data_IF_052615581721
#
_entry.id   IF_052615581721
#
_cell.length_a   1.000
_cell.length_b   1.000
_cell.length_c   1.000
_cell.angle_alpha   90.00
_cell.angle_beta   90.00
_cell.angle_gamma   90.00
#
_symmetry.space_group_name_H-M   'P 1'
#
loop_
_entity.id
_entity.type
_entity.pdbx_description
1 polymer ?
#
# COMPACT_ATOMS: atom_id res chain seq x y z
N UNK A 1 20.61 -0.03 -10.97
CA UNK A 1 19.56 -1.55 -11.53
C UNK A 1 18.09 -1.16 -11.90
N UNK A 2 18.30 -1.49 -13.05
CA UNK A 2 16.97 -0.48 -13.39
C UNK A 2 15.27 -1.41 -13.01
N UNK A 3 14.60 -0.69 -12.56
CA UNK A 3 12.87 -0.87 -12.31
C UNK A 3 12.02 -1.66 -13.21
N UNK A 4 12.47 -1.54 -14.21
CA UNK A 4 11.95 -2.89 -15.63
C UNK A 4 12.67 -4.13 -15.32
N UNK A 5 14.23 -4.29 -15.26
CA UNK A 5 14.40 -5.81 -14.29
C UNK A 5 13.81 -6.71 -13.67
N UNK A 6 13.38 -5.95 -12.51
CA UNK A 6 12.90 -6.52 -10.97
C UNK A 6 11.53 -7.08 -11.18
N UNK A 7 10.50 -6.32 -11.88
CA UNK A 7 9.16 -6.26 -13.07
C UNK A 7 9.33 -7.72 -13.28
N UNK A 8 10.29 -7.96 -14.64
CA UNK A 8 10.21 -8.88 -15.38
C UNK A 8 10.51 -10.09 -14.23
N UNK A 9 11.99 -10.28 -13.95
CA UNK A 9 11.75 -11.23 -13.25
C UNK A 9 10.62 -11.73 -12.21
N UNK A 10 10.18 -11.25 -11.98
CA UNK A 10 9.14 -11.29 -11.04
C UNK A 10 7.93 -11.60 -11.82
N UNK A 11 7.44 -11.26 -12.87
CA UNK A 11 6.80 -11.71 -13.94
C UNK A 11 6.97 -13.63 -14.20
N UNK A 12 8.26 -13.77 -14.48
CA UNK A 12 8.45 -15.05 -14.83
C UNK A 12 8.46 -15.98 -13.91
N UNK A 13 8.80 -15.69 -12.51
CA UNK A 13 8.51 -16.47 -11.58
C UNK A 13 7.11 -16.51 -11.24
N UNK A 14 6.18 -15.95 -10.89
CA UNK A 14 4.70 -15.53 -11.00
C UNK A 14 4.18 -16.60 -11.87
N UNK A 15 4.01 -16.64 -13.55
CA UNK A 15 4.14 -17.75 -14.54
C UNK A 15 4.54 -19.04 -14.32
N UNK A 16 5.83 -19.10 -13.50
CA UNK A 16 6.49 -20.59 -13.23
C UNK A 16 5.32 -21.05 -12.64
N UNK A 17 5.23 -20.24 -11.28
CA UNK A 17 4.35 -20.89 -10.07
C UNK A 17 3.11 -21.02 -10.27
N UNK A 18 2.65 -20.21 -11.66
CA UNK A 18 0.80 -20.94 -12.12
C UNK A 18 1.15 -22.00 -12.31
N UNK A 19 2.32 -21.99 -13.52
CA UNK A 19 2.05 -23.63 -14.60
C UNK A 19 2.09 -24.80 -13.61
N UNK A 20 3.40 -24.58 -12.30
CA UNK A 20 3.57 -25.16 -11.81
C UNK A 20 1.87 -25.38 -10.76
N UNK A 21 0.92 -24.88 -10.44
CA UNK A 21 -0.21 -24.79 -9.60
C UNK A 21 -1.47 -25.97 -10.24
N UNK A 22 -0.97 -25.61 -11.63
CA UNK A 22 -2.04 -26.25 -12.82
C UNK A 22 -1.66 -27.46 -13.24
N UNK A 23 -0.47 -27.28 -13.26
CA UNK A 23 0.55 -29.09 -13.38
C UNK A 23 -0.14 -29.79 -12.02
N UNK A 24 0.29 -29.19 -11.01
CA UNK A 24 0.06 -29.81 -9.33
C UNK A 24 -1.83 -30.29 -9.35
N UNK A 25 -2.66 -29.54 -9.98
CA UNK A 25 -4.22 -29.50 -10.01
C UNK A 25 -3.97 -30.93 -10.65
N UNK A 26 -3.62 -30.88 -11.88
CA UNK A 26 -4.06 -32.14 -12.87
C UNK A 26 -3.25 -33.52 -12.73
N UNK A 27 -2.28 -33.76 -12.24
CA UNK A 27 -1.71 -34.39 -11.39
C UNK A 27 -3.02 -34.94 -10.29
N UNK A 28 -3.71 -34.24 -9.39
CA UNK A 28 -4.15 -34.78 -8.71
C UNK A 28 -5.94 -34.99 -8.86
N UNK A 29 -5.81 -35.14 -10.31
CA UNK A 29 -7.21 -35.40 -11.20
C UNK A 29 -8.44 -34.39 -11.44
N UNK A 30 -7.87 -33.23 -11.16
CA UNK A 30 -8.72 -32.24 -11.57
C UNK A 30 -8.78 -31.62 -12.68
N UNK A 31 -10.11 -30.90 -13.27
CA UNK A 31 -10.60 -31.01 -14.66
C UNK A 31 -9.70 -29.50 -14.85
N UNK A 32 -9.37 -29.06 -16.09
CA UNK A 32 -8.39 -28.14 -16.51
C UNK A 32 -9.81 -26.94 -16.30
N UNK A 33 -11.20 -27.30 -16.36
CA UNK A 33 -12.07 -25.96 -16.05
C UNK A 33 -12.55 -25.63 -15.27
N UNK A 34 -12.18 -26.89 -13.76
CA UNK A 34 -12.17 -26.56 -12.83
C UNK A 34 -11.06 -25.14 -12.13
N UNK A 35 -9.95 -25.87 -12.56
CA UNK A 35 -8.81 -25.02 -12.08
C UNK A 35 -9.02 -23.27 -12.79
N UNK A 36 -9.40 -23.30 -14.49
CA UNK A 36 -9.58 -22.50 -14.90
C UNK A 36 -10.81 -21.49 -14.23
N UNK A 37 -11.66 -22.55 -14.00
CA UNK A 37 -12.83 -21.69 -12.85
C UNK A 37 -12.32 -21.12 -11.66
N UNK A 38 -11.39 -21.80 -10.86
CA UNK A 38 -10.78 -20.90 -9.06
C UNK A 38 -9.93 -19.75 -9.65
N UNK A 39 -8.72 -20.19 -11.13
CA UNK A 39 -8.35 -18.78 -11.72
C UNK A 39 -9.02 -17.70 -11.74
N UNK A 40 -9.77 -17.33 -12.40
CA UNK A 40 -10.98 -16.56 -12.90
C UNK A 40 -11.86 -15.94 -11.88
N UNK A 41 -12.66 -17.05 -10.70
CA UNK A 41 -12.82 -16.45 -9.42
C UNK A 41 -11.23 -15.21 -8.57
N UNK A 42 -10.30 -15.74 -8.88
CA UNK A 42 -9.29 -14.91 -8.36
C UNK A 42 -9.12 -13.22 -9.07
N UNK A 43 -9.08 -13.56 -10.64
CA UNK A 43 -9.27 -12.33 -11.47
C UNK A 43 -10.34 -11.57 -11.16
N UNK A 44 -11.10 -12.53 -11.06
CA UNK A 44 -12.77 -11.40 -10.71
C UNK A 44 -12.77 -10.23 -9.76
N UNK A 45 -11.99 -10.83 -8.36
CA UNK A 45 -11.49 -9.60 -7.66
C UNK A 45 -10.37 -8.67 -8.35
N UNK A 46 -9.39 -8.46 -9.02
CA UNK A 46 -8.79 -7.71 -9.38
C UNK A 46 -9.55 -6.50 -10.51
N UNK A 47 -10.56 -6.99 -10.74
CA UNK A 47 -11.22 -5.78 -11.75
C UNK A 47 -11.19 -4.60 -10.86
N UNK A 48 -11.25 -4.08 -9.52
CA UNK A 48 -11.37 -3.01 -9.15
C UNK A 48 -10.36 -2.38 -8.80
N UNK A 49 -9.09 -3.51 -8.44
CA UNK A 49 -7.64 -2.66 -8.34
C UNK A 49 -7.57 -2.54 -10.21
N UNK A 50 -7.22 -3.45 -10.93
CA UNK A 50 -6.93 -2.54 -12.18
C UNK A 50 -7.31 -1.14 -12.34
N UNK A 51 -8.53 -1.10 -12.01
CA UNK A 51 -9.58 0.33 -12.48
C UNK A 51 -8.80 1.49 -11.81
N UNK A 52 -8.26 1.46 -10.45
CA UNK A 52 -7.64 2.52 -9.47
C UNK A 52 -6.27 2.63 -10.09
N UNK A 53 -5.57 1.45 -10.62
CA UNK A 53 -4.35 1.31 -10.92
C UNK A 53 -4.01 2.15 -12.67
N UNK A 54 -5.54 2.05 -13.19
CA UNK A 54 -5.48 3.01 -14.66
C UNK A 54 -5.73 4.71 -14.08
N UNK A 55 -6.58 4.49 -13.18
CA UNK A 55 -6.84 5.94 -12.77
C UNK A 55 -5.88 6.80 -12.17
N UNK A 56 -4.90 6.14 -11.04
CA UNK A 56 -3.32 6.46 -10.92
C UNK A 56 -2.57 7.15 -12.04
N UNK A 57 -2.27 6.22 -13.08
CA UNK A 57 -1.36 6.29 -14.17
C UNK A 57 -2.07 7.14 -14.73
N UNK A 58 -3.41 8.05 -15.51
CA UNK A 58 -3.79 8.66 -15.59
C UNK A 58 -3.66 10.23 -15.02
N UNK A 59 -3.52 10.14 -13.14
CA UNK A 59 -3.98 11.09 -12.60
C UNK A 59 -2.65 11.75 -12.69
N UNK A 60 -1.53 10.92 -12.45
CA UNK A 60 -0.46 11.26 -12.30
C UNK A 60 0.70 11.75 -13.35
N UNK A 61 0.03 11.16 -14.94
CA UNK A 61 0.22 12.23 -16.01
C UNK A 61 -0.31 13.56 -16.31
N UNK A 62 -1.47 13.25 -15.65
CA UNK A 62 -1.96 14.70 -15.90
C UNK A 62 -1.52 15.84 -15.02
N UNK A 63 -1.32 15.37 -13.92
CA UNK A 63 -0.82 16.20 -12.57
C UNK A 63 0.62 17.13 -12.85
N UNK A 64 1.92 16.18 -13.93
CA UNK A 64 2.59 16.37 -14.30
C UNK A 64 2.48 17.69 -15.72
N UNK A 65 1.80 17.36 -16.31
CA UNK A 65 1.27 18.38 -17.46
C UNK A 65 0.80 19.36 -16.83
N UNK A 66 -0.15 19.40 -16.02
CA UNK A 66 -0.79 20.52 -16.01
C UNK A 66 0.14 21.31 -14.53
N UNK A 67 1.13 21.37 -14.31
CA UNK A 67 1.83 22.03 -13.32
C UNK A 67 1.64 21.22 -11.72
N UNK A 68 0.61 20.77 -11.52
CA UNK A 68 0.57 20.53 -10.12
C UNK A 68 1.49 19.91 -9.00
N UNK A 69 2.13 18.99 -9.90
CA UNK A 69 3.10 18.61 -8.87
C UNK A 69 4.17 19.64 -8.86
N UNK A 70 4.70 20.69 -9.89
CA UNK A 70 5.65 21.31 -9.43
C UNK A 70 5.04 22.29 -8.53
N UNK A 71 3.51 22.67 -8.37
CA UNK A 71 3.24 23.62 -7.42
C UNK A 71 2.84 23.26 -5.93
N UNK A 72 2.98 21.81 -5.60
CA UNK A 72 2.54 20.95 -4.19
C UNK A 72 4.39 20.79 -3.54
N UNK A 73 5.24 20.91 -4.65
CA UNK A 73 6.52 20.24 -4.38
C UNK A 73 7.12 22.19 -3.82
N UNK A 74 6.86 23.03 -4.75
CA UNK A 74 7.11 24.68 -4.28
C UNK A 74 6.89 24.76 -2.89
N UNK A 75 5.66 24.53 -2.25
CA UNK A 75 5.11 24.87 -1.47
C UNK A 75 5.40 23.77 -0.17
N UNK A 76 5.58 22.81 -0.21
CA UNK A 76 6.19 21.83 0.84
C UNK A 76 7.83 21.60 0.44
N UNK A 77 8.73 22.70 -0.23
CA UNK A 77 9.73 23.38 0.18
C UNK A 77 9.45 24.01 0.93
N UNK A 78 9.06 25.20 1.03
CA UNK A 78 9.06 26.12 1.68
C UNK A 78 7.92 25.64 2.90
N UNK A 79 7.42 24.74 3.22
CA UNK A 79 6.50 24.65 4.47
C UNK A 79 7.55 23.58 5.51
N UNK A 80 7.88 23.00 4.86
CA UNK A 80 8.38 21.73 5.45
C UNK A 80 10.43 21.45 5.27
N UNK A 81 10.88 21.48 6.45
CA UNK A 81 12.12 20.99 6.26
C UNK A 81 12.18 19.43 5.74
N UNK A 82 13.15 18.97 5.08
CA UNK A 82 13.55 17.95 4.65
C UNK A 82 13.36 16.61 5.69
N UNK A 83 14.16 16.87 6.78
CA UNK A 83 14.45 16.37 7.95
C UNK A 83 12.40 15.81 8.97
N UNK A 84 11.76 16.91 8.54
CA UNK A 84 10.45 16.39 8.72
C UNK A 84 9.34 15.83 7.87
N UNK A 85 9.90 15.63 7.01
CA UNK A 85 9.25 14.80 5.76
C UNK A 85 9.01 13.73 5.64
N UNK A 86 9.47 12.73 5.99
CA UNK A 86 9.43 11.26 6.46
C UNK A 86 8.30 10.68 7.20
N UNK A 87 8.58 11.48 8.55
CA UNK A 87 7.73 11.69 10.06
C UNK A 87 6.35 12.18 9.20
N UNK A 88 5.97 13.07 8.31
CA UNK A 88 4.71 13.38 7.87
C UNK A 88 4.32 12.91 7.05
N UNK A 89 5.38 12.03 5.63
CA UNK A 89 4.57 11.11 4.91
C UNK A 89 3.77 10.12 5.65
N UNK A 90 4.77 9.87 6.76
CA UNK A 90 3.72 8.15 7.58
C UNK A 90 2.57 8.91 7.94
N UNK A 91 2.82 10.27 8.63
CA UNK A 91 1.40 10.51 9.58
C UNK A 91 0.04 10.95 8.84
N UNK A 92 0.62 11.75 7.95
CA UNK A 92 -0.58 12.14 5.97
C UNK A 92 -1.14 10.73 5.56
N UNK A 93 -0.31 9.53 5.38
CA UNK A 93 -0.89 8.50 4.97
C UNK A 93 -2.11 7.80 6.31
N UNK A 94 -1.23 7.57 7.32
CA UNK A 94 -2.09 7.30 8.85
C UNK A 94 -3.29 7.82 8.41
N UNK A 95 -3.88 9.43 8.88
CA UNK A 95 -4.67 9.91 8.84
C UNK A 95 -5.72 9.86 7.73
N UNK A 96 -5.13 9.86 6.54
CA UNK A 96 -6.36 9.45 4.99
C UNK A 96 -6.35 8.02 5.14
N UNK A 97 -5.59 7.25 5.62
CA UNK A 97 -5.95 5.59 5.95
C UNK A 97 -7.43 5.57 6.98
N UNK A 98 -6.94 5.79 7.84
CA UNK A 98 -7.85 5.69 8.76
C UNK A 98 -9.54 6.47 8.24
N UNK A 99 -9.46 7.45 7.54
CA UNK A 99 -10.73 8.32 7.30
C UNK A 99 -11.45 7.61 5.78
N UNK A 100 -10.67 6.91 5.54
CA UNK A 100 -10.65 5.98 3.94
C UNK A 100 -10.88 4.45 4.44
N UNK A 101 -10.16 3.87 5.43
CA UNK A 101 -10.41 2.49 6.01
C UNK A 101 -9.78 1.81 4.45
N UNK A 102 -8.83 2.42 3.82
CA UNK A 102 -8.36 1.55 2.81
C UNK A 102 -6.59 1.95 2.59
N UNK A 103 -5.74 0.75 2.50
CA UNK A 103 -4.74 0.78 2.43
C UNK A 103 -4.01 1.53 0.70
N UNK A 104 -5.04 0.61 -0.12
CA UNK A 104 -4.61 0.63 -1.34
C UNK A 104 -5.07 2.37 -1.65
N UNK A 105 -6.34 2.75 -1.38
CA UNK A 105 -6.82 4.28 -1.59
C UNK A 105 -5.79 5.35 -1.17
N UNK A 106 -5.27 4.80 -0.20
CA UNK A 106 -4.18 6.08 0.54
C UNK A 106 -3.28 5.87 -0.25
N UNK A 107 -2.61 5.15 -0.60
CA UNK A 107 -1.73 5.04 -1.30
C UNK A 107 -1.52 5.03 -2.80
N UNK A 108 -2.98 5.35 -3.51
CA UNK A 108 -3.29 5.75 -4.40
C UNK A 108 -3.41 7.90 -4.60
N UNK A 109 -3.81 8.10 -3.63
CA UNK A 109 -4.26 9.42 -3.16
C UNK A 109 -2.98 10.07 -2.27
N UNK A 110 -3.03 9.94 -0.65
CA UNK A 110 -1.40 10.99 -0.34
C UNK A 110 -0.56 10.02 -0.73
N UNK A 111 -0.25 9.05 -0.57
CA UNK A 111 0.40 8.34 -1.07
C UNK A 111 1.45 8.50 -2.49
N UNK A 112 0.83 8.80 -3.25
CA UNK A 112 1.10 9.45 -4.54
C UNK A 112 1.52 11.32 -4.49
N UNK A 113 0.96 11.58 -3.52
CA UNK A 113 1.50 13.00 -3.24
C UNK A 113 2.94 13.06 -2.32
N UNK A 114 2.63 12.17 -1.21
CA UNK A 114 4.25 11.98 -0.40
C UNK A 114 5.47 11.70 -1.50
N UNK A 115 4.88 10.39 -2.20
CA UNK A 115 6.20 10.08 -3.04
C UNK A 115 6.71 11.06 -4.18
N UNK A 116 5.85 11.92 -4.82
CA UNK A 116 6.31 12.97 -5.69
C UNK A 116 7.16 14.07 -5.14
N UNK A 117 6.61 14.37 -3.77
CA UNK A 117 7.20 15.24 -3.50
C UNK A 117 8.62 14.77 -2.78
N UNK A 118 8.62 13.97 -2.07
CA UNK A 118 9.83 13.13 -1.60
C UNK A 118 11.10 13.20 -2.51
N UNK A 119 10.62 12.21 -3.76
CA UNK A 119 11.33 12.65 -5.01
C UNK A 119 12.22 13.71 -5.46
N UNK A 120 11.13 15.02 -5.06
CA UNK A 120 11.54 16.05 -5.88
C UNK A 120 11.95 16.66 -4.88
N UNK A 121 12.12 15.97 -3.30
CA UNK A 121 13.44 16.79 -2.15
C UNK A 121 14.55 15.73 -2.49
N UNK A 122 14.48 14.94 -3.31
CA UNK A 122 16.09 13.60 -3.26
C UNK A 122 16.05 12.91 -1.91
N UNK A 123 15.01 12.39 -1.71
CA UNK A 123 14.34 11.42 -0.38
C UNK A 123 14.65 10.32 -1.33
N UNK A 124 15.35 9.22 -0.84
CA UNK A 124 15.43 7.39 -1.54
C UNK A 124 13.95 7.22 -1.41
N UNK A 125 13.73 6.82 -2.42
CA UNK A 125 12.39 5.90 -3.30
C UNK A 125 12.07 4.93 -1.98
N UNK A 126 12.70 4.24 -1.70
CA UNK A 126 12.85 3.16 -1.19
C UNK A 126 12.16 3.72 0.13
N UNK A 127 13.14 4.38 1.06
CA UNK A 127 12.83 4.81 2.46
C UNK A 127 11.32 5.58 2.21
N UNK A 128 11.03 6.42 1.35
CA UNK A 128 9.75 7.01 1.51
C UNK A 128 8.86 6.20 1.35
N UNK A 129 8.97 5.36 0.20
CA UNK A 129 7.75 4.23 -0.15
C UNK A 129 7.77 3.41 1.33
N UNK A 130 8.49 2.83 2.15
CA UNK A 130 8.27 2.35 3.59
C UNK A 130 8.03 3.48 4.40
N UNK A 131 7.84 4.62 4.65
CA UNK A 131 7.12 5.17 5.51
C UNK A 131 5.32 5.36 4.94
N UNK A 132 5.40 5.58 3.70
CA UNK A 132 3.85 5.58 2.98
C UNK A 132 2.92 4.29 2.82
N UNK A 133 3.83 3.08 2.93
CA UNK A 133 3.33 1.98 2.86
C UNK A 133 3.06 1.35 4.76
N UNK A 134 3.95 1.86 5.42
CA UNK A 134 3.19 2.14 6.89
C UNK A 134 2.29 2.51 7.27
N UNK A 135 2.29 3.82 6.93
CA UNK A 135 1.11 4.81 7.12
C UNK A 135 -0.37 4.58 6.93
N UNK A 136 -0.26 3.91 5.66
CA UNK A 136 -1.50 3.35 5.05
C UNK A 136 -1.73 2.12 5.95
N UNK A 137 -1.14 1.11 6.13
CA UNK A 137 -1.62 0.05 6.56
C UNK A 137 -1.61 0.53 8.45
N UNK A 138 -1.22 1.29 8.97
CA UNK A 138 -1.50 1.92 10.03
C UNK A 138 -3.06 2.23 9.99
N UNK A 139 -3.17 3.40 9.23
CA UNK A 139 -4.75 3.59 8.97
C UNK A 139 -5.81 3.02 9.03
N UNK A 140 -5.25 1.85 7.93
CA UNK A 140 -6.17 1.24 7.73
C UNK A 140 -6.82 0.13 8.80
N UNK A 141 -5.82 -0.81 9.59
CA UNK A 141 -5.91 -1.05 10.90
C UNK A 141 -6.59 -0.50 11.89
N UNK A 142 -5.90 0.75 11.77
CA UNK A 142 -7.03 1.87 12.75
C UNK A 142 -8.66 1.57 12.64
N UNK A 143 -9.16 1.87 11.23
CA UNK A 143 -10.04 2.52 10.77
C UNK A 143 -11.64 1.94 10.94
N UNK A 144 -12.55 2.65 11.54
CA UNK A 144 -13.90 2.28 12.01
C UNK A 144 -14.46 1.31 10.53
N UNK A 145 -14.23 1.92 9.42
CA UNK A 145 -14.82 1.84 8.12
C UNK A 145 -13.98 0.64 7.25
N UNK A 146 -12.87 0.17 7.46
CA UNK A 146 -11.81 -1.02 6.85
C UNK A 146 -12.74 -2.18 7.13
N UNK A 147 -12.35 -2.91 5.65
CA UNK A 147 -13.00 -3.85 5.53
C UNK A 147 -12.28 -5.02 5.95
N UNK A 148 -10.52 -4.79 6.38
CA UNK A 148 -9.97 -5.77 6.55
C UNK A 148 -10.25 -5.76 8.58
N UNK A 149 -10.16 -4.88 9.17
CA UNK A 149 -10.62 -4.93 10.24
C UNK A 149 -11.96 -5.20 10.67
N UNK A 150 -13.10 -4.75 9.96
CA UNK A 150 -14.69 -5.46 9.97
C UNK A 150 -14.28 -7.05 9.52
N UNK A 151 -13.39 -7.82 8.71
CA UNK A 151 -13.29 -9.04 8.73
C UNK A 151 -12.91 -9.37 9.42
N UNK A 152 -11.53 -9.09 10.36
CA UNK A 152 -11.55 -9.66 11.36
C UNK A 152 -12.19 -9.64 12.51
N UNK A 153 -13.58 -8.79 12.91
CA UNK A 153 -14.28 -9.47 13.80
C UNK A 153 -14.96 -9.77 13.42
N UNK A 154 -15.52 -10.37 12.45
CA UNK A 154 -16.36 -11.29 11.73
C UNK A 154 -15.87 -12.50 12.47
N UNK A 155 -14.70 -12.61 11.46
CA UNK A 155 -13.91 -14.35 12.10
C UNK A 155 -13.79 -14.42 13.07
N UNK A 156 -13.34 -13.89 13.69
CA UNK A 156 -13.18 -14.24 15.27
C UNK A 156 -13.88 -13.59 16.07
N UNK A 157 -15.11 -12.92 15.89
CA UNK A 157 -16.72 -12.77 16.82
C UNK A 157 -16.61 -12.00 17.63
N UNK A 158 -15.84 -11.01 17.09
CA UNK A 158 -15.52 -9.68 18.38
C UNK A 158 -15.98 -8.46 17.84
N UNK A 159 -16.54 -7.40 18.75
CA UNK A 159 -16.93 -6.01 18.66
C UNK A 159 -15.55 -5.50 17.58
N UNK A 160 -15.86 -4.74 17.08
CA UNK A 160 -15.07 -3.81 16.22
C UNK A 160 -14.34 -3.17 16.81
N UNK A 161 -15.15 -2.12 17.75
CA UNK A 161 -14.49 -0.57 18.16
C UNK A 161 -13.77 -1.09 19.49
N UNK A 162 -13.88 -2.13 19.98
CA UNK A 162 -13.05 -2.82 20.61
C UNK A 162 -11.83 -3.20 20.31
N UNK A 163 -12.07 -4.24 19.41
CA UNK A 163 -10.88 -4.28 18.78
C UNK A 163 -9.82 -2.99 18.30
N UNK A 164 -10.51 -2.11 18.16
CA UNK A 164 -10.03 -0.44 17.42
C UNK A 164 -9.12 -0.48 18.84
N UNK A 165 -9.91 0.07 19.88
CA UNK A 165 -9.05 0.36 21.10
C UNK A 165 -7.67 -0.42 21.35
N UNK A 166 -7.56 -1.72 20.96
CA UNK A 166 -6.90 -2.92 21.60
C UNK A 166 -6.02 -2.43 20.62
N UNK A 167 -6.29 -2.27 19.27
CA UNK A 167 -5.26 -1.98 17.93
C UNK A 167 -4.02 -0.66 18.05
N UNK A 168 -5.20 0.34 18.80
CA UNK A 168 -3.83 1.78 18.90
C UNK A 168 -3.23 1.20 20.08
N UNK A 169 -3.78 0.50 21.40
CA UNK A 169 -3.27 0.44 22.72
C UNK A 169 -1.82 -0.45 22.26
N UNK A 170 -2.12 -1.69 21.50
CA UNK A 170 -0.52 -2.53 20.99
C UNK A 170 0.24 -1.55 19.57
N UNK A 171 0.11 -0.77 19.08
CA UNK A 171 0.26 0.56 17.83
C UNK A 171 1.01 1.68 18.62
N UNK A 172 0.47 2.22 19.90
CA UNK A 172 1.34 3.35 19.86
C UNK A 172 2.96 3.08 19.93
N UNK A 173 3.40 2.22 20.57
CA UNK A 173 5.47 2.04 20.71
C UNK A 173 5.82 1.76 19.68
N UNK A 174 5.37 0.77 18.24
CA UNK A 174 5.74 1.13 17.46
C UNK A 174 5.68 2.19 16.24
N UNK A 175 4.83 3.12 16.91
CA UNK A 175 4.19 4.01 16.11
C UNK A 175 5.69 5.00 16.20
N UNK A 176 5.75 5.42 17.59
CA UNK A 176 6.64 6.14 18.53
C UNK A 176 7.74 6.04 17.96
N UNK A 177 8.22 4.61 17.98
CA UNK A 177 9.71 4.18 17.20
C UNK A 177 9.66 4.53 15.69
N UNK A 178 8.74 4.02 15.17
CA UNK A 178 8.47 4.38 13.64
C UNK A 178 8.59 5.90 13.15
N UNK A 179 8.24 6.79 14.11
CA UNK A 179 8.21 8.10 13.96
C UNK A 179 10.02 8.48 14.42
N UNK A 180 10.21 7.66 15.39
CA UNK A 180 11.56 8.38 15.81
C UNK A 180 13.05 7.98 14.63
N UNK A 181 12.73 6.77 14.33
CA UNK A 181 13.63 6.54 12.82
C UNK A 181 13.40 7.03 12.02
N UNK A 182 11.99 7.62 11.09
CA UNK A 182 11.55 8.22 10.48
C UNK A 182 12.65 9.33 10.73
N UNK A 183 12.24 9.89 12.16
CA UNK A 183 12.92 11.65 12.10
C UNK A 183 14.26 11.71 11.68
N UNK A 184 15.25 10.76 12.71
CA UNK A 184 16.73 10.23 12.41
C UNK A 184 17.00 10.25 11.06
N UNK A 185 16.32 9.21 10.31
CA UNK A 185 16.53 9.32 8.79
C UNK A 185 16.77 10.44 8.00
N UNK A 186 15.43 11.27 8.54
CA UNK A 186 15.24 12.52 7.80
C UNK A 186 16.08 13.54 8.15
N UNK A 187 16.22 13.66 9.12
CA UNK A 187 17.31 14.71 9.27
C UNK A 187 18.90 14.41 9.18
N UNK A 188 19.73 12.87 9.17
CA UNK A 188 20.56 12.14 8.85
C UNK A 188 20.96 12.61 7.10
N UNK A 189 19.54 12.72 6.52
CA UNK A 189 19.70 12.70 4.80
C UNK A 189 19.75 14.49 4.68
N UNK A 190 19.37 14.51 5.47
CA UNK A 190 19.68 16.64 5.59
C UNK A 190 21.12 16.82 5.60
N UNK A 191 21.94 16.05 6.36
CA UNK A 191 23.22 16.61 6.43
C UNK A 191 24.28 16.16 5.46
N UNK A 192 23.69 15.48 4.50
CA UNK A 192 24.37 14.66 3.47
C UNK A 192 24.18 15.18 1.76
N UNK A 193 24.52 15.90 1.57
CA UNK A 193 25.12 16.52 0.21
C UNK A 193 24.12 15.90 -0.88
N UNK A 194 23.01 16.65 -0.25
CA UNK A 194 21.93 17.88 -1.46
C UNK A 194 22.88 18.28 -2.08
N UNK A 195 22.91 17.95 -3.33
CA UNK A 195 23.62 18.52 -4.31
C UNK A 195 23.04 20.28 -4.51
N UNK A 196 23.53 21.37 -3.28
CA UNK A 196 22.54 22.67 -3.49
C UNK A 196 22.06 22.93 -5.24
N UNK A 197 22.73 22.90 -6.06
CA UNK A 197 22.48 23.08 -7.56
C UNK A 197 20.88 22.74 -7.84
N UNK A 198 20.50 22.13 -7.32
CA UNK A 198 18.52 21.78 -7.57
C UNK A 198 17.58 22.26 -7.03
N UNK A 199 18.34 22.57 -5.76
CA UNK A 199 17.05 23.29 -5.01
C UNK A 199 17.68 24.66 -4.66
N UNK A 200 18.11 25.35 -5.05
CA UNK A 200 18.85 26.52 -5.63
C UNK A 200 17.93 27.23 -7.08
N UNK A 201 18.05 26.16 -8.22
CA UNK A 201 17.53 26.44 -9.82
C UNK A 201 16.00 25.93 -9.32
N UNK A 202 15.23 25.33 -8.14
CA UNK A 202 13.97 25.52 -7.64
C UNK A 202 13.49 26.74 -7.15
N UNK A 203 14.44 27.69 -6.33
CA UNK A 203 14.24 28.54 -5.87
C UNK A 203 14.32 30.28 -6.27
N UNK A 204 15.62 30.45 -7.25
CA UNK A 204 15.99 31.44 -8.37
C UNK A 204 14.89 31.68 -9.24
N UNK A 205 13.76 31.02 -9.93
CA UNK A 205 12.58 31.11 -10.82
C UNK A 205 11.04 31.14 -10.69
N UNK A 206 10.55 30.97 -9.37
CA UNK A 206 9.15 30.52 -9.02
C UNK A 206 8.58 30.88 -7.55
N UNK A 207 8.96 31.85 -6.65
CA UNK A 207 8.20 31.97 -5.50
C UNK A 207 7.45 33.49 -6.06
N UNK A 208 7.76 34.13 -7.22
CA UNK A 208 7.31 35.02 -8.00
C UNK A 208 5.96 34.03 -8.50
N UNK A 209 6.43 33.12 -9.40
CA UNK A 209 5.47 32.64 -10.50
C UNK A 209 4.90 32.29 -10.13
N UNK A 210 4.64 30.95 -9.01
CA UNK A 210 4.10 30.40 -8.10
C UNK A 210 2.84 31.11 -7.18
N UNK A 211 2.97 32.09 -6.63
CA UNK A 211 2.03 32.49 -5.60
C UNK A 211 0.66 33.22 -6.28
N UNK A 212 0.99 33.44 -7.59
CA UNK A 212 -0.47 33.86 -8.42
C UNK A 212 -1.19 32.39 -8.35
N UNK A 213 -0.85 31.50 -8.68
CA UNK A 213 -0.99 30.03 -9.25
C UNK A 213 -1.89 29.21 -8.38
N UNK A 214 -2.13 29.54 -7.28
CA UNK A 214 -3.12 29.04 -6.25
C UNK A 214 -4.17 27.30 -7.38
N UNK A 215 -4.61 27.90 -8.15
CA UNK A 215 -5.42 27.21 -8.65
C UNK A 215 -4.88 25.95 -9.21
N UNK A 216 -3.57 25.81 -9.06
CA UNK A 216 -3.31 24.71 -9.50
C UNK A 216 -2.88 23.52 -8.67
N UNK A 217 -3.28 23.95 -7.30
CA UNK A 217 -3.45 22.67 -6.49
C UNK A 217 -4.60 22.01 -6.13
N UNK A 218 -5.60 22.56 -6.85
CA UNK A 218 -7.36 22.07 -7.41
C UNK A 218 -7.27 21.07 -7.44
N UNK A 219 -6.51 19.75 -8.28
CA UNK A 219 -6.67 18.31 -8.47
C UNK A 219 -6.33 18.02 -6.87
N UNK A 220 -5.16 18.12 -6.64
CA UNK A 220 -4.57 17.49 -4.88
C UNK A 220 -5.71 17.89 -3.74
N UNK A 221 -5.98 19.18 -3.85
CA UNK A 221 -7.19 19.61 -2.96
C UNK A 221 -8.25 18.87 -3.05
N UNK A 222 -8.81 18.25 -4.14
CA UNK A 222 -9.96 17.82 -4.69
C UNK A 222 -9.73 16.64 -4.03
N UNK A 223 -8.87 16.47 -4.03
CA UNK A 223 -8.27 13.93 -3.39
C UNK A 223 -8.54 14.38 -2.19
N UNK A 224 -8.04 15.64 -1.69
CA UNK A 224 -8.45 15.36 -0.16
C UNK A 224 -9.68 15.99 0.69
N UNK A 225 -10.16 16.91 0.04
CA UNK A 225 -11.55 17.05 0.68
C UNK A 225 -12.19 15.88 0.24
N UNK A 226 -12.34 15.34 -1.44
CA UNK A 226 -13.28 14.21 -1.46
C UNK A 226 -13.02 13.10 -0.18
N UNK A 227 -11.58 13.00 -0.04
CA UNK A 227 -11.29 11.72 1.43
C UNK A 227 -11.54 11.78 2.60
N UNK A 228 -11.73 12.77 2.70
CA UNK A 228 -12.58 13.66 4.01
C UNK A 228 -14.16 13.39 4.03
N UNK A 229 -14.51 13.56 2.74
CA UNK A 229 -16.01 13.46 2.86
C UNK A 229 -16.40 11.57 2.37
N UNK A 230 -15.26 10.63 2.77
CA UNK A 230 -15.43 9.22 2.37
C UNK A 230 -15.82 8.83 1.06
N UNK A 231 -15.39 9.83 0.25
CA UNK A 231 -16.41 9.61 -1.74
C UNK A 231 -15.24 8.38 -1.91
N UNK A 232 -15.92 7.36 -2.71
CA UNK A 232 -15.70 6.21 -3.38
C UNK A 232 -13.90 6.60 -3.94
N UNK A 233 -12.66 6.15 -4.23
CA UNK A 233 -11.72 6.44 -4.46
C UNK A 233 -11.37 6.59 -5.85
N UNK A 234 -12.18 6.17 -6.95
CA UNK A 234 -12.64 5.69 -8.11
C UNK A 234 -13.04 7.37 -8.54
N UNK A 235 -14.14 7.35 -8.12
CA UNK A 235 -15.17 9.05 -8.59
C UNK A 235 -14.09 10.47 -7.89
N UNK A 236 -13.33 9.97 -6.44
CA UNK A 236 -12.30 11.01 -6.18
C UNK A 236 -11.19 11.05 -7.36
N UNK A 237 -10.71 10.24 -8.09
CA UNK A 237 -9.69 10.28 -8.86
C UNK A 237 -10.30 10.67 -10.36
N UNK A 238 -11.70 10.43 -10.38
CA UNK A 238 -12.16 10.86 -11.96
C UNK A 238 -12.19 12.67 -11.99
N UNK A 239 -12.59 13.10 -10.62
CA UNK A 239 -13.00 14.11 -10.66
C UNK A 239 -11.72 15.01 -10.51
N UNK A 240 -10.56 14.67 -9.89
CA UNK A 240 -8.86 15.02 -10.05
C UNK A 240 -8.26 14.80 -11.68
N UNK A 241 -9.00 14.18 -12.28
CA UNK A 241 -8.42 13.92 -13.33
C UNK A 241 -8.79 15.18 -14.29
N UNK A 242 -10.24 15.53 -13.86
CA UNK A 242 -11.01 16.28 -14.77
C UNK A 242 -10.54 17.59 -14.65
N UNK A 243 -10.32 17.92 -13.71
CA UNK A 243 -9.89 19.20 -13.04
C UNK A 243 -8.46 19.47 -13.30
N UNK A 244 -7.21 18.01 -13.85
CA UNK A 244 -6.31 18.56 -14.33
C UNK A 244 -6.13 18.71 -15.76
N UNK A 245 -7.47 18.09 -16.50
CA UNK A 245 -7.77 18.08 -17.66
C UNK A 245 -7.72 19.38 -18.01
N UNK A 246 -8.71 19.99 -17.09
CA UNK A 246 -9.11 21.42 -17.90
C UNK A 246 -8.39 22.39 -17.16
N UNK A 247 -7.23 22.31 -16.45
CA UNK A 247 -6.15 23.02 -16.46
C UNK A 247 -5.23 22.87 -17.20
N UNK A 248 -4.99 21.70 -17.88
CA UNK A 248 -4.12 21.65 -18.97
C UNK A 248 -4.57 22.47 -20.16
N UNK A 249 -5.82 22.37 -20.54
CA UNK A 249 -6.31 22.83 -21.79
C UNK A 249 -6.19 24.56 -21.53
N UNK A 250 -6.53 24.84 -20.56
CA UNK A 250 -7.02 25.94 -20.15
C UNK A 250 -5.20 27.07 -19.62
N UNK A 251 -4.05 26.29 -19.26
CA UNK A 251 -2.71 26.39 -19.86
C UNK A 251 -2.27 26.51 -20.88
N UNK A 252 -2.86 26.25 -22.16
CA UNK A 252 -2.30 26.83 -23.28
C UNK A 252 -3.03 27.83 -24.09
N UNK A 253 -2.51 28.68 -24.56
CA UNK A 253 -2.71 29.71 -25.14
C UNK A 253 -4.10 29.86 -25.83
N UNK A 254 -5.46 30.20 -25.30
CA UNK A 254 -6.49 29.89 -25.52
C UNK A 254 -7.07 30.52 -27.17
N UNK A 255 -6.57 31.48 -28.09
CA UNK A 255 -6.57 32.48 -28.49
C UNK A 255 -6.44 31.72 -30.25
N UNK A 256 -6.29 30.43 -30.17
CA UNK A 256 -5.68 29.65 -31.67
C UNK A 256 -6.57 28.37 -31.38
N UNK A 257 -7.89 28.66 -32.21
CA UNK A 257 -8.43 26.97 -32.19
C UNK A 257 -7.82 26.06 -33.07
N UNK A 258 -6.87 25.93 -33.70
CA UNK A 258 -5.59 25.17 -33.83
C UNK A 258 -4.52 24.75 -32.94
N UNK A 259 -4.18 25.62 -31.65
CA UNK A 259 -3.78 25.14 -30.38
C UNK A 259 -4.53 24.03 -29.75
N UNK A 260 -5.71 24.79 -29.60
CA UNK A 260 -6.91 24.08 -28.73
C UNK A 260 -6.76 22.42 -29.09
N UNK A 261 -6.90 22.19 -30.61
CA UNK A 261 -6.90 20.96 -31.06
C UNK A 261 -5.64 19.57 -30.76
N UNK A 262 -4.74 20.79 -30.85
CA UNK A 262 -3.02 20.19 -30.59
C UNK A 262 -3.48 19.61 -29.14
N UNK A 263 -3.44 20.30 -28.06
CA UNK A 263 -4.32 19.94 -26.85
C UNK A 263 -5.10 18.84 -26.16
N UNK A 264 -5.86 18.64 -27.07
CA UNK A 264 -6.54 17.90 -26.89
C UNK A 264 -6.02 16.55 -27.59
N UNK A 265 -5.40 16.36 -28.37
CA UNK A 265 -4.93 14.83 -28.60
C UNK A 265 -3.95 14.70 -28.11
N UNK A 266 -2.48 15.64 -27.40
CA UNK A 266 -1.88 15.35 -26.53
C UNK A 266 -2.39 15.34 -25.08
N UNK A 267 -3.64 16.20 -24.73
CA UNK A 267 -4.28 14.97 -23.73
C UNK A 267 -4.78 13.57 -22.86
N UNK A 268 -5.00 13.23 -24.59
CA UNK A 268 -5.54 12.50 -24.71
C UNK A 268 -3.84 11.37 -24.73
N UNK A 269 -2.98 11.81 -25.61
CA UNK A 269 -1.43 10.61 -25.22
C UNK A 269 -1.11 10.59 -24.31
N UNK A 270 -0.72 11.76 -23.68
CA UNK A 270 -0.27 11.76 -21.99
C UNK A 270 -0.93 11.48 -20.97
N UNK A 271 -2.47 11.25 -20.96
CA UNK A 271 -3.01 10.47 -20.61
C UNK A 271 -3.15 8.64 -20.44
N UNK A 272 -3.57 8.18 -21.84
CA UNK A 272 -2.78 7.14 -22.32
C UNK A 272 -1.72 6.22 -21.96
N UNK A 273 -0.51 7.51 -21.98
CA UNK A 273 0.54 6.73 -21.87
C UNK A 273 0.77 6.82 -20.32
N UNK A 274 0.17 7.36 -19.09
CA UNK A 274 -0.20 7.33 -17.78
C UNK A 274 -0.53 6.11 -17.85
N UNK A 275 -1.61 5.77 -17.87
CA UNK A 275 -2.51 4.06 -17.87
C UNK A 275 -1.26 3.40 -18.86
N UNK A 276 -0.92 3.16 -19.93
CA UNK A 276 0.51 2.16 -20.39
C UNK A 276 1.42 1.97 -19.18
N UNK A 277 1.85 3.35 -18.26
CA UNK A 277 3.05 2.91 -17.39
C UNK A 277 2.29 2.54 -16.36
N UNK A 278 1.39 2.06 -16.11
CA UNK A 278 0.81 0.83 -14.99
C UNK A 278 0.04 -0.83 -15.48
N UNK A 279 0.28 -0.50 -16.95
CA UNK A 279 0.34 -2.22 -17.18
C UNK A 279 0.90 -3.52 -17.04
N UNK A 280 2.16 -3.17 -16.63
CA UNK A 280 2.90 -3.89 -16.23
C UNK A 280 2.72 -4.08 -14.77
N UNK A 281 2.28 -3.61 -13.77
CA UNK A 281 2.00 -3.81 -12.36
C UNK A 281 0.22 -4.49 -12.28
N UNK A 282 -0.51 -3.76 -13.14
CA UNK A 282 -1.80 -4.33 -13.43
C UNK A 282 -1.42 -5.86 -13.72
N UNK A 283 -0.37 -6.12 -14.78
CA UNK A 283 -0.23 -7.66 -15.19
C UNK A 283 0.27 -8.17 -13.87
N UNK A 284 1.00 -7.99 -13.11
CA UNK A 284 1.45 -8.70 -11.92
C UNK A 284 0.61 -8.92 -10.49
N UNK A 285 -0.24 -7.84 -10.78
CA UNK A 285 -1.35 -7.98 -9.59
C UNK A 285 -2.60 -9.10 -10.07
N UNK A 286 -3.13 -9.26 -11.44
CA UNK A 286 -3.75 -10.25 -11.91
C UNK A 286 -2.84 -11.61 -12.19
N UNK A 287 -2.17 -11.64 -11.93
CA UNK A 287 -0.92 -13.54 -12.27
C UNK A 287 -1.23 -13.55 -10.32
N UNK A 288 -0.86 -12.86 -9.39
CA UNK A 288 -0.98 -12.94 -8.13
C UNK A 288 -2.24 -13.09 -7.67
N UNK A 289 -3.44 -12.63 -8.10
CA UNK A 289 -4.43 -12.83 -7.74
C UNK A 289 -5.10 -14.08 -8.20
N UNK A 290 -4.91 -14.68 -9.74
CA UNK A 290 -4.55 -16.02 -9.95
C UNK A 290 -4.49 -17.26 -9.03
N UNK A 291 -3.60 -17.05 -8.39
CA UNK A 291 -2.77 -17.74 -7.71
C UNK A 291 -3.83 -18.14 -6.59
N UNK A 292 -4.28 -16.70 -5.81
CA UNK A 292 -4.99 -16.96 -5.10
C UNK A 292 -6.38 -17.56 -4.92
N UNK A 293 -7.05 -17.53 -6.32
CA UNK A 293 -8.27 -18.11 -6.16
C UNK A 293 -7.37 -20.00 -6.53
N UNK A 294 -6.80 -20.43 -7.34
CA UNK A 294 -6.07 -21.81 -7.31
C UNK A 294 -5.87 -22.29 -5.95
N UNK A 295 -5.24 -21.72 -4.64
CA UNK A 295 -4.72 -22.40 -3.44
C UNK A 295 -6.13 -22.28 -2.67
N UNK A 296 -7.20 -21.53 -3.11
CA UNK A 296 -8.48 -21.72 -2.49
C UNK A 296 -9.60 -23.06 -2.46
N UNK A 297 -9.07 -23.06 -3.93
CA UNK A 297 -9.82 -24.72 -4.54
C UNK A 297 -8.84 -26.03 -4.71
N UNK A 298 -7.39 -25.44 -4.51
CA UNK A 298 -6.88 -27.06 -4.78
C UNK A 298 -6.65 -27.67 -3.14
N UNK A 299 -7.12 -27.13 -2.28
CA UNK A 299 -7.24 -27.61 -1.02
C UNK A 299 -5.94 -27.51 -0.26
N UNK A 300 -4.59 -26.93 -0.90
CA UNK A 300 -3.17 -27.42 -0.35
C UNK A 300 -3.66 -26.52 1.06
N UNK A 301 -4.28 -25.53 1.59
CA UNK A 301 -4.09 -24.77 2.66
C UNK A 301 -4.46 -25.98 4.15
N UNK A 302 -5.43 -26.98 3.85
CA UNK A 302 -5.44 -27.66 5.24
C UNK A 302 -4.32 -28.83 5.51
N UNK A 303 -3.72 -28.80 4.20
CA UNK A 303 -3.10 -30.05 4.60
C UNK A 303 -1.71 -29.10 5.31
N UNK A 304 -1.17 -28.01 5.65
CA UNK A 304 -0.27 -27.51 6.21
C UNK A 304 -0.49 -27.01 7.73
N UNK A 305 -2.06 -27.34 7.89
CA UNK A 305 -2.43 -26.59 9.19
C UNK A 305 -1.61 -28.26 9.89
N UNK A 306 -1.70 -28.73 9.76
CA UNK A 306 -0.70 -30.47 10.90
C UNK A 306 0.55 -30.41 10.84
N UNK A 307 1.51 -29.47 9.62
CA UNK A 307 2.59 -29.12 10.18
C UNK A 307 3.18 -28.03 10.76
N UNK A 308 2.20 -27.11 10.76
CA UNK A 308 2.68 -25.93 11.55
C UNK A 308 2.22 -25.99 13.08
N UNK A 309 0.87 -26.84 13.28
CA UNK A 309 0.10 -27.36 14.48
C UNK A 309 1.14 -28.17 15.72
N UNK A 310 2.61 -28.90 14.73
CA UNK A 310 3.48 -29.38 15.35
C UNK A 310 4.53 -28.80 15.81
N UNK A 311 4.56 -27.60 15.25
CA UNK A 311 6.04 -26.44 15.75
C UNK A 311 5.47 -25.63 16.39
N UNK A 312 4.08 -25.43 17.16
CA UNK A 312 3.28 -24.20 17.97
C UNK A 312 3.84 -24.76 19.02
N UNK A 313 4.32 -25.79 19.75
CA UNK A 313 3.96 -26.89 20.79
C UNK A 313 5.56 -25.82 22.02
N UNK A 314 6.29 -25.11 21.04
CA UNK A 314 7.66 -24.68 21.86
C UNK A 314 7.28 -22.77 21.88
N UNK A 315 6.66 -22.33 21.28
CA UNK A 315 6.68 -20.77 21.48
C UNK A 315 5.61 -20.09 21.78
N UNK A 316 5.78 -18.78 22.01
CA UNK A 316 4.05 -18.28 22.78
C UNK A 316 3.20 -18.13 22.17
N UNK A 317 1.81 -18.35 22.53
CA UNK A 317 0.59 -17.99 21.30
C UNK A 317 0.43 -17.19 20.46
N UNK A 318 1.11 -15.70 20.66
CA UNK A 318 1.35 -14.57 19.80
C UNK A 318 2.62 -15.09 18.93
N UNK A 319 3.78 -15.54 19.05
CA UNK A 319 4.37 -16.19 18.34
C UNK A 319 4.06 -17.33 17.26
N UNK A 320 3.01 -18.14 17.52
CA UNK A 320 2.38 -18.93 17.14
C UNK A 320 1.75 -18.63 15.58
N UNK A 321 0.52 -17.66 16.56
CA UNK A 321 0.15 -16.41 15.76
C UNK A 321 1.04 -15.99 14.41
N UNK A 322 2.14 -15.41 14.97
CA UNK A 322 3.06 -14.57 13.84
C UNK A 322 3.75 -15.55 13.28
N UNK A 323 4.04 -16.52 13.02
CA UNK A 323 4.54 -17.63 12.06
C UNK A 323 3.53 -18.05 11.30
N UNK A 324 2.45 -17.88 11.84
CA UNK A 324 1.34 -18.78 10.95
C UNK A 324 1.42 -17.72 10.21
N UNK A 325 0.62 -16.54 10.53
CA UNK A 325 0.75 -15.13 9.74
C UNK A 325 1.66 -15.02 8.58
N UNK A 326 3.09 -15.33 9.28
CA UNK A 326 4.45 -15.05 8.09
C UNK A 326 3.80 -16.23 6.74
N UNK A 327 3.18 -17.73 7.06
CA UNK A 327 3.33 -18.69 6.42
C UNK A 327 1.94 -18.44 5.71
N UNK A 328 0.72 -17.91 6.43
CA UNK A 328 -0.66 -17.79 5.30
C UNK A 328 -0.24 -16.40 4.50
N UNK A 329 0.63 -15.57 4.96
CA UNK A 329 0.62 -14.66 3.79
C UNK A 329 1.44 -14.82 3.12
N UNK A 330 2.64 -15.14 3.37
CA UNK A 330 3.75 -15.92 1.67
C UNK A 330 2.65 -16.69 0.55
N UNK A 331 1.68 -17.99 1.16
CA UNK A 331 1.11 -18.70 0.11
C UNK A 331 -0.23 -17.85 -0.04
N UNK A 332 -0.96 -16.99 0.83
CA UNK A 332 -2.12 -16.38 0.48
C UNK A 332 -2.21 -15.67 -1.22
N UNK A 333 -0.91 -14.79 -1.24
CA UNK A 333 -1.28 -13.59 -1.62
C UNK A 333 -2.02 -12.78 -1.91
N UNK A 334 -2.53 -12.69 -0.97
CA UNK A 334 -3.73 -12.11 -0.70
C UNK A 334 -4.30 -11.76 0.84
N UNK A 335 -4.38 -10.13 1.25
CA UNK A 335 -4.67 -10.46 2.72
C UNK A 335 -5.51 -10.61 3.99
N UNK A 336 -6.53 -10.28 2.54
CA UNK A 336 -8.39 -11.25 3.15
C UNK A 336 -8.31 -12.91 3.46
N UNK A 337 -7.56 -13.09 2.44
CA UNK A 337 -7.11 -15.08 2.33
C UNK A 337 -6.13 -15.15 3.57
N UNK A 338 -5.27 -14.39 3.88
CA UNK A 338 -4.23 -14.46 4.64
C UNK A 338 -4.67 -14.24 6.49
N UNK A 339 -5.60 -13.70 6.99
CA UNK A 339 -6.53 -13.25 7.60
C UNK A 339 -6.88 -14.00 8.36
N UNK A 340 -7.96 -14.94 7.14
CA UNK A 340 -8.86 -16.08 7.44
C UNK A 340 -8.46 -17.34 7.55
N UNK A 341 -7.25 -17.70 6.88
CA UNK A 341 -6.33 -18.96 7.20
C UNK A 341 -6.08 -18.94 8.75
N UNK A 342 -4.84 -17.45 8.77
CA UNK A 342 -4.39 -17.37 10.18
C UNK A 342 -5.70 -17.70 11.47
N UNK A 343 -6.79 -17.01 11.22
CA UNK A 343 -7.84 -17.21 12.13
C UNK A 343 -8.23 -18.83 12.22
N UNK A 344 -8.25 -19.34 11.17
CA UNK A 344 -8.92 -20.52 11.41
C UNK A 344 -7.40 -21.70 12.19
N UNK A 345 -6.35 -21.26 11.38
CA UNK A 345 -5.11 -22.12 12.21
C UNK A 345 -5.07 -21.41 13.55
N UNK A 346 -5.31 -20.37 14.29
CA UNK A 346 -4.92 -20.21 15.32
C UNK A 346 -6.20 -20.08 16.30
N UNK A 347 -7.33 -20.61 15.68
CA UNK A 347 -8.07 -21.06 16.51
C UNK A 347 -7.69 -22.11 17.95
N UNK A 348 -7.96 -21.61 19.29
CA UNK A 348 -7.90 -22.22 20.55
C UNK A 348 -5.99 -21.88 20.76
N UNK A 349 -5.69 -21.35 19.51
CA UNK A 349 -4.14 -21.15 20.32
C UNK A 349 -4.37 -19.75 21.17
N UNK A 350 -4.89 -18.70 20.86
CA UNK A 350 -5.27 -17.81 22.18
C UNK A 350 -6.29 -17.94 23.00
N UNK A 351 -5.55 -17.28 24.44
CA UNK A 351 -6.39 -17.40 25.36
C UNK A 351 -7.89 -17.19 25.58
N UNK A 352 -8.40 -15.73 24.56
CA UNK A 352 -9.54 -15.48 24.18
C UNK A 352 -9.57 -14.74 22.84
N UNK A 353 -11.03 -14.91 22.59
CA UNK A 353 -11.55 -14.19 20.79
C UNK A 353 -10.88 -12.91 20.60
N UNK A 354 -10.92 -11.59 22.18
CA UNK A 354 -10.77 -10.54 21.40
C UNK A 354 -8.94 -10.47 21.97
N UNK A 355 -8.24 -11.46 22.18
CA UNK A 355 -6.78 -11.61 22.22
C UNK A 355 -6.17 -12.04 20.74
N UNK A 356 -7.08 -12.87 20.26
CA UNK A 356 -6.78 -13.75 19.08
C UNK A 356 -7.57 -12.60 17.96
N UNK A 357 -8.15 -11.74 17.86
CA UNK A 357 -8.68 -10.69 17.16
C UNK A 357 -7.23 -9.72 16.93
N UNK A 358 -7.00 -8.94 18.01
CA UNK A 358 -5.73 -8.02 18.34
C UNK A 358 -3.98 -8.72 17.68
N UNK A 359 -3.87 -9.95 17.55
CA UNK A 359 -3.12 -11.13 17.54
C UNK A 359 -3.40 -10.90 15.61
N UNK A 360 -4.07 -11.10 15.24
CA UNK A 360 -4.06 -11.33 13.65
C UNK A 360 -4.26 -9.87 13.41
N UNK A 361 -4.64 -8.65 13.71
CA UNK A 361 -4.32 -7.54 13.27
C UNK A 361 -2.61 -7.10 13.64
N UNK A 362 -2.38 -7.52 14.71
CA UNK A 362 -0.85 -7.81 14.77
C UNK A 362 0.33 -8.41 14.16
N UNK A 363 -0.34 -9.05 12.87
CA UNK A 363 0.26 -10.58 12.31
C UNK A 363 -0.23 -10.09 11.23
N UNK A 364 -1.54 -11.23 10.68
CA UNK A 364 -1.64 -11.57 9.19
C UNK A 364 -1.99 -10.01 8.13
N UNK A 365 -2.65 -8.52 9.18
CA UNK A 365 -2.68 -7.61 8.87
C UNK A 365 -1.70 -7.02 7.75
N UNK A 366 -0.72 -6.75 9.05
CA UNK A 366 0.28 -5.77 8.44
C UNK A 366 1.87 -7.06 8.22
N UNK A 367 1.55 -8.11 8.30
CA UNK A 367 2.76 -9.03 7.55
C UNK A 367 2.52 -9.15 5.76
N UNK A 368 1.10 -9.42 5.97
CA UNK A 368 0.95 -9.19 4.84
C UNK A 368 1.19 -8.37 3.48
N UNK A 369 1.55 -6.96 3.77
CA UNK A 369 2.53 -6.10 2.82
C UNK A 369 4.00 -6.39 2.90
N UNK A 370 4.32 -6.95 3.82
CA UNK A 370 6.01 -7.29 3.85
C UNK A 370 6.03 -8.30 3.38
N UNK A 371 5.39 -9.53 2.23
CA UNK A 371 5.75 -10.17 1.45
C UNK A 371 5.70 -10.06 0.12
N UNK A 372 6.63 -10.05 -0.76
CA UNK A 372 6.90 -8.83 -1.51
C UNK A 372 6.30 -9.48 -2.97
N UNK A 373 5.15 -10.27 -2.84
CA UNK A 373 4.52 -10.74 -3.92
C UNK A 373 2.97 -11.11 -3.88
N UNK A 374 2.98 -10.12 -2.97
CA UNK A 374 0.87 -10.03 -2.14
C UNK A 374 0.79 -9.02 -3.05
N UNK A 375 -0.54 -8.83 -3.09
CA UNK A 375 -1.41 -7.50 -3.43
C UNK A 375 -0.84 -6.57 -2.47
N UNK A 376 -1.23 -7.21 -1.81
CA UNK A 376 -0.98 -6.06 -0.07
C UNK A 376 -0.02 -5.30 -0.12
N UNK A 377 1.62 -5.92 -0.82
CA UNK A 377 2.58 -5.10 -0.92
C UNK A 377 2.59 -4.55 -2.16
N UNK A 378 2.59 -4.91 -3.40
CA UNK A 378 2.65 -4.85 -5.04
C UNK A 378 1.50 -3.54 -5.42
N UNK A 379 0.71 -3.82 -4.80
CA UNK A 379 -0.13 -2.33 -5.34
C UNK A 379 -0.12 -1.17 -4.76
N UNK A 380 0.01 -1.01 -3.31
CA UNK A 380 0.24 0.25 -2.66
C UNK A 380 2.16 0.72 -2.90
N UNK A 381 3.19 0.14 -3.14
CA UNK A 381 3.79 0.17 -3.68
C UNK A 381 3.75 0.45 -5.26
N UNK A 382 3.15 -0.14 -6.29
CA UNK A 382 3.65 0.23 -7.28
C UNK A 382 2.64 1.53 -7.70
N UNK A 383 1.72 1.51 -7.36
CA UNK A 383 0.94 2.66 -7.42
C UNK A 383 1.47 4.10 -6.70
N UNK A 384 2.37 4.20 -5.69
CA UNK A 384 3.11 4.92 -5.66
C UNK A 384 4.62 5.20 -6.22
N UNK A 385 4.86 3.91 -7.23
CA UNK A 385 5.95 4.02 -8.34
C UNK A 385 7.46 3.60 -7.06
N UNK A 386 7.22 3.15 -6.04
CA UNK A 386 8.17 2.68 -5.02
C UNK A 386 8.92 1.78 -5.21
N UNK A 387 9.90 0.95 -5.05
CA UNK A 387 10.42 -0.25 -5.33
C UNK A 387 10.46 -0.79 -4.31
N UNK A 388 10.57 -2.36 -4.41
CA UNK A 388 9.80 -3.64 -3.43
C UNK A 388 11.04 -3.73 -2.15
N UNK A 389 12.06 -3.17 -2.33
CA UNK A 389 12.69 -2.67 -1.30
C UNK A 389 12.44 -1.69 0.05
N UNK A 390 11.26 -1.30 -0.41
CA UNK A 390 10.95 0.03 0.62
C UNK A 390 10.42 -0.84 1.23
N UNK A 391 9.67 -2.26 1.53
CA UNK A 391 9.38 -3.23 2.16
C UNK A 391 10.46 -2.88 3.82
N UNK A 392 11.26 -3.07 3.72
CA UNK A 392 12.44 -3.47 4.52
C UNK A 392 12.53 -2.00 5.75
N UNK A 393 12.18 -0.99 4.83
CA UNK A 393 11.56 0.56 5.79
C UNK A 393 10.29 0.67 5.73
N UNK A 394 9.26 -0.25 6.29
CA UNK A 394 8.06 0.19 6.68
C UNK A 394 8.20 -0.60 8.32
N UNK A 395 9.06 0.49 8.86
CA UNK A 395 9.35 0.25 10.30
C UNK A 395 7.78 -0.27 10.76
N UNK A 396 7.02 0.76 10.60
CA UNK A 396 5.56 0.47 11.68
C UNK A 396 4.99 -0.93 11.64
N UNK A 397 4.88 -1.44 10.48
CA UNK A 397 4.70 -2.85 9.89
C UNK A 397 5.62 -4.07 10.23
N UNK A 398 7.05 -3.71 10.75
CA UNK A 398 7.83 -4.77 11.03
C UNK A 398 7.89 -4.74 12.95
N UNK A 399 8.27 -3.36 13.42
CA UNK A 399 7.91 -3.21 14.43
C UNK A 399 6.91 -4.04 15.46
N UNK A 400 5.74 -3.74 14.93
CA UNK A 400 4.73 -4.08 15.71
C UNK A 400 4.66 -5.42 15.69
N UNK A 401 4.59 -6.36 15.22
CA UNK A 401 5.07 -8.01 15.44
C UNK A 401 6.34 -8.39 16.62
N UNK A 402 7.04 -7.55 16.28
CA UNK A 402 8.23 -7.47 16.84
C UNK A 402 8.36 -7.32 18.74
N UNK A 403 7.68 -5.81 18.63
CA UNK A 403 7.31 -5.73 19.91
C UNK A 403 5.94 -6.27 21.13
N UNK A 404 5.70 -6.88 20.61
CA UNK A 404 4.18 -7.87 20.57
C UNK A 404 5.12 -9.08 20.75
N UNK A 405 5.70 -9.67 20.11
CA UNK A 405 6.39 -10.84 20.64
C UNK A 405 7.32 -10.73 21.85
N UNK A 406 8.28 -9.07 21.86
CA UNK A 406 8.99 -9.38 23.23
C UNK A 406 8.37 -9.36 24.39
N UNK A 407 7.15 -8.42 24.26
CA UNK A 407 5.47 -8.13 25.41
C UNK A 407 5.57 -9.84 25.89
N UNK A 408 4.71 -11.03 24.68
CA UNK A 408 4.52 -11.85 25.08
C UNK A 408 5.61 -13.06 26.04
N UNK A 409 6.93 -12.91 25.27
CA UNK A 409 7.99 -13.27 26.32
C UNK A 409 8.08 -13.02 27.36
N UNK A 410 8.09 -11.78 28.10
CA UNK A 410 7.80 -11.31 29.26
C UNK A 410 6.81 -11.19 30.27
N UNK A 411 5.83 -11.75 29.50
CA UNK A 411 4.79 -12.45 30.41
C UNK A 411 4.45 -13.77 30.90
N UNK A 412 4.98 -14.58 30.12
CA UNK A 412 5.65 -15.85 30.47
C UNK A 412 6.46 -16.52 31.71
N UNK A 413 7.59 -15.19 32.07
CA UNK A 413 8.03 -15.31 33.00
C UNK A 413 7.72 -14.89 34.38
N UNK A 414 6.79 -14.72 34.16
CA UNK A 414 5.88 -13.73 35.46
C UNK A 414 5.18 -14.91 36.20
N UNK A 415 4.94 -16.12 35.44
CA UNK A 415 3.68 -16.88 35.97
C UNK A 415 4.50 -17.99 36.16
N UNK A 416 4.22 -18.50 37.80
CA UNK A 416 4.75 -19.63 38.36
C UNK A 416 4.84 -20.81 37.69
N UNK A 417 5.40 -22.10 37.38
CA UNK A 417 5.30 -23.20 36.06
C UNK A 417 4.32 -23.91 37.10
#
# INVERSE_FOLDING_TARGET
MTRWNVLHKMLYVLTAILIALFVYGITRGLSLRELAGWAWSGVRTAKNIAIVMLLVGALTALWRSCGTISYIVDLASGALSPGLFLPAAFLLNSAISVLTGTSIGTAATMGVICMNVGMSLGINPAICGGAILSGAYYGDRCSPVSTSALLVAQVTKTNLYDNIRGMIRTGWIPTVLALAIYGTLGFLMNGGSADSGTAEILKSGTAEAFSAKWYLALPAISILVLAIFRVDVKINMLISIAISASLFLCGGDAGNMSMLGHSFVELGKITFLGMLGMMKLILVVLISLTFAGLFRGLGILTRIHQLISKISGRISPFGCTTLTAIFTSAVACNQTLAIVLTNEICEGVMPNEKQRAIAIENTAVIIAPLVPWTVASLVPLGTIGAPTSSILFAFFLILTPVIQMAAGLKSRHLLPG
#
